data_IF_350169474457
#
_entry.id   IF_350169474457
#
_cell.length_a   1.000
_cell.length_b   1.000
_cell.length_c   1.000
_cell.angle_alpha   90.00
_cell.angle_beta   90.00
_cell.angle_gamma   90.00
#
_symmetry.space_group_name_H-M   'P 1'
#
loop_
_entity.id
_entity.type
_entity.pdbx_description
1 polymer ?
#
# COMPACT_ATOMS: atom_id res chain seq x y z
N UNK A 1 -7.33 5.54 -10.44
CA UNK A 1 -8.87 5.11 -9.11
C UNK A 1 -8.50 4.29 -8.16
N UNK A 2 -7.55 3.23 -8.36
CA UNK A 2 -7.05 2.18 -7.61
C UNK A 2 -6.05 2.74 -6.22
N UNK A 3 -5.64 3.90 -6.18
CA UNK A 3 -5.14 4.17 -5.29
C UNK A 3 -6.03 4.61 -4.40
N UNK A 4 -6.87 5.49 -4.69
CA UNK A 4 -7.75 6.15 -3.92
C UNK A 4 -9.10 5.34 -3.24
N UNK A 5 -9.51 4.13 -3.96
CA UNK A 5 -9.91 2.77 -3.83
C UNK A 5 -8.86 2.20 -2.50
N UNK A 6 -8.00 1.71 -2.93
CA UNK A 6 -6.83 1.42 -1.51
C UNK A 6 -6.62 2.20 -0.30
N UNK A 7 -6.46 3.61 -0.43
CA UNK A 7 -6.67 4.49 0.46
C UNK A 7 -8.34 4.36 1.49
N UNK A 8 -8.83 4.27 0.60
CA UNK A 8 -9.88 4.52 1.06
C UNK A 8 -10.50 2.96 2.00
N UNK A 9 -10.35 1.96 1.42
CA UNK A 9 -10.15 0.77 2.37
C UNK A 9 -9.15 0.62 3.33
N UNK A 10 -8.03 1.61 3.35
CA UNK A 10 -6.74 1.21 4.31
C UNK A 10 -6.97 2.10 5.44
N UNK A 11 -8.53 2.82 5.28
CA UNK A 11 -9.05 3.92 6.39
C UNK A 11 -10.12 3.61 7.15
N UNK A 12 -11.10 2.86 5.95
CA UNK A 12 -12.41 2.25 7.04
C UNK A 12 -12.26 0.36 7.41
N UNK A 13 -11.05 0.36 7.37
CA UNK A 13 -10.56 -1.10 7.93
C UNK A 13 -10.34 -1.19 9.06
N UNK A 14 -10.40 -2.28 9.68
CA UNK A 14 -9.88 -2.48 11.03
C UNK A 14 -8.14 -2.42 10.34
N UNK A 15 -7.30 -2.40 11.54
CA UNK A 15 -5.55 -1.87 11.65
C UNK A 15 -5.16 -3.75 11.03
N UNK A 16 -5.62 -4.55 11.79
CA UNK A 16 -5.74 -5.88 11.59
C UNK A 16 -5.92 -6.31 9.94
N UNK A 17 -6.55 -6.05 9.16
CA UNK A 17 -7.35 -6.18 8.18
C UNK A 17 -6.51 -5.25 7.22
N UNK A 18 -5.28 -6.48 6.34
CA UNK A 18 -4.77 -6.00 5.08
C UNK A 18 -5.11 -5.92 3.55
N UNK A 19 -5.33 -4.69 3.15
CA UNK A 19 -5.71 -4.51 1.54
C UNK A 19 -4.52 -4.84 0.71
N UNK A 20 -4.68 -5.53 0.09
CA UNK A 20 -3.72 -6.45 -1.35
C UNK A 20 -4.16 -5.36 -2.49
N UNK A 21 -3.21 -5.07 -2.99
CA UNK A 21 -3.38 -4.24 -4.29
C UNK A 21 -2.20 -4.79 -5.15
N UNK A 22 -2.92 -5.72 -6.27
CA UNK A 22 -2.36 -6.33 -7.28
C UNK A 22 -2.15 -5.39 -8.46
N UNK A 23 -0.92 -5.22 -9.10
CA UNK A 23 -1.33 -4.37 -10.51
C UNK A 23 -0.50 -5.16 -11.63
N UNK A 24 -0.46 -5.25 -12.81
CA UNK A 24 0.11 -6.17 -13.99
C UNK A 24 1.95 -6.12 -14.00
N UNK A 25 2.23 -5.08 -13.91
CA UNK A 25 4.01 -5.41 -14.00
C UNK A 25 4.49 -4.20 -12.52
N UNK A 26 6.05 -4.92 -12.17
CA UNK A 26 6.23 -3.98 -11.06
C UNK A 26 6.54 -2.29 -11.28
N UNK A 27 6.57 -1.97 -12.81
CA UNK A 27 6.41 -0.15 -13.76
C UNK A 27 5.26 0.23 -12.78
N UNK A 28 4.02 -0.56 -13.18
CA UNK A 28 2.36 0.23 -12.79
C UNK A 28 2.57 -0.18 -11.31
N UNK A 29 2.68 -1.33 -10.32
CA UNK A 29 3.03 -1.20 -8.86
C UNK A 29 3.43 -0.16 -8.23
N UNK A 30 4.82 0.67 -9.10
CA UNK A 30 5.16 1.72 -8.44
C UNK A 30 4.51 2.85 -8.92
N UNK A 31 3.82 2.84 -9.70
CA UNK A 31 3.04 4.34 -10.26
C UNK A 31 2.11 4.39 -9.77
N UNK A 32 1.62 3.58 -9.29
CA UNK A 32 0.01 3.11 -8.17
C UNK A 32 0.89 3.54 -6.57
N UNK A 33 2.10 3.67 -6.49
CA UNK A 33 2.49 3.49 -4.76
C UNK A 33 2.78 5.06 -4.83
N UNK A 34 3.53 5.84 -6.09
CA UNK A 34 3.58 6.78 -6.07
C UNK A 34 2.21 7.75 -6.04
N UNK A 35 0.96 7.51 -6.47
CA UNK A 35 -0.22 7.88 -6.39
C UNK A 35 -0.32 7.61 -4.72
N UNK A 36 -0.33 6.74 -4.36
CA UNK A 36 -0.21 6.22 -2.46
C UNK A 36 -0.02 7.10 -2.07
N UNK A 37 1.37 7.56 -2.30
CA UNK A 37 2.19 8.46 -1.22
C UNK A 37 1.86 10.12 -1.01
N UNK A 38 1.20 10.08 -2.33
CA UNK A 38 0.52 11.61 -2.59
C UNK A 38 -0.63 11.93 -2.29
N UNK A 39 -1.03 10.91 -1.32
CA UNK A 39 -2.65 11.04 -1.27
C UNK A 39 -2.42 11.09 0.65
N UNK A 40 -3.24 12.55 0.94
CA UNK A 40 -3.49 12.38 2.62
C UNK A 40 -4.35 11.33 3.12
N UNK A 41 -3.63 10.63 4.27
CA UNK A 41 -4.32 9.75 5.23
C UNK A 41 -3.84 8.50 5.10
N UNK A 42 -2.43 8.16 4.31
CA UNK A 42 -2.40 7.14 4.52
C UNK A 42 -0.72 7.23 5.39
N UNK A 43 -0.33 6.19 6.54
CA UNK A 43 1.19 6.63 6.20
C UNK A 43 1.80 5.59 5.62
N UNK A 44 2.83 6.51 5.08
CA UNK A 44 3.65 5.65 4.37
C UNK A 44 4.66 4.63 5.55
N UNK A 45 4.41 4.21 6.41
CA UNK A 45 5.32 2.94 7.03
C UNK A 45 4.52 1.86 7.16
N UNK A 46 3.54 1.89 6.77
CA UNK A 46 1.96 0.71 6.68
C UNK A 46 1.74 0.29 5.51
N UNK A 47 2.45 0.94 3.89
CA UNK A 47 2.49 0.80 2.46
C UNK A 47 3.93 -0.39 2.39
N UNK A 48 3.57 -1.25 2.02
CA UNK A 48 4.65 -2.56 1.54
C UNK A 48 4.35 -2.70 0.33
N UNK A 49 5.47 -2.81 -0.50
CA UNK A 49 5.85 -2.90 -1.83
C UNK A 49 6.58 -4.53 -1.85
N UNK A 50 6.00 -5.20 -3.00
CA UNK A 50 6.77 -6.72 -2.53
C UNK A 50 7.48 -7.07 -3.50
N UNK A 51 7.54 -6.42 -4.55
CA UNK A 51 8.10 -6.72 -6.23
C UNK A 51 9.56 -6.35 -6.17
N UNK A 52 10.26 -5.20 -5.61
CA UNK A 52 11.42 -4.75 -5.29
C UNK A 52 11.58 -3.11 -4.95
N UNK A 53 12.96 -2.67 -4.51
CA UNK A 53 13.59 -1.46 -4.79
C UNK A 53 13.14 -0.48 -4.38
N UNK A 54 13.82 0.70 -3.82
CA UNK A 54 13.17 1.78 -2.90
C UNK A 54 13.14 3.19 -4.38
N UNK A 55 11.71 3.34 -4.07
CA UNK A 55 11.15 4.55 -4.59
C UNK A 55 11.62 6.04 -3.93
N UNK A 56 12.31 6.86 -5.32
CA UNK A 56 12.06 8.36 -4.90
C UNK A 56 12.32 8.63 -3.10
N UNK A 57 13.62 7.80 -3.14
CA UNK A 57 14.48 8.61 -1.43
C UNK A 57 13.67 7.86 -0.49
N UNK A 58 12.69 6.84 -0.55
CA UNK A 58 12.35 5.87 0.62
C UNK A 58 11.63 4.32 0.25
N UNK A 59 12.44 3.66 0.87
CA UNK A 59 12.80 2.01 0.91
C UNK A 59 11.05 1.49 1.14
N UNK A 60 10.44 1.36 0.31
CA UNK A 60 9.21 0.10 0.29
C UNK A 60 9.27 -1.22 0.56
N UNK A 61 10.29 -1.57 0.27
CA UNK A 61 10.82 -2.89 0.54
C UNK A 61 10.50 -3.34 2.11
N UNK A 62 9.85 -4.58 2.42
CA UNK A 62 9.45 -5.39 3.93
C UNK A 62 10.92 -4.56 4.70
N UNK A 63 12.46 -4.94 4.29
CA UNK A 63 13.29 -4.59 4.62
C UNK A 63 13.65 -3.21 5.26
N UNK A 64 13.34 -2.26 3.69
CA UNK A 64 13.12 -1.02 4.22
C UNK A 64 12.27 0.17 5.19
N UNK A 65 11.09 -0.91 5.15
CA UNK A 65 9.98 -0.37 6.32
C UNK A 65 10.56 -1.00 7.36
N UNK A 66 11.37 -2.11 7.98
CA UNK A 66 11.69 -2.40 9.48
C UNK A 66 12.80 -1.13 9.33
N UNK A 67 13.62 -0.99 8.91
CA UNK A 67 14.39 -0.04 9.01
C UNK A 67 14.05 0.88 8.94
N UNK A 68 13.39 1.40 8.20
CA UNK A 68 12.21 3.18 9.07
C UNK A 68 11.54 3.01 10.12
N UNK A 69 11.44 2.19 10.47
CA UNK A 69 10.32 1.68 11.99
C UNK A 69 11.87 1.63 12.75
N UNK A 70 12.53 1.39 12.79
CA UNK A 70 13.65 1.05 13.92
C UNK A 70 14.26 2.73 14.14
N UNK A 71 14.49 3.51 12.82
CA UNK A 71 14.63 4.81 12.99
C UNK A 71 13.55 5.63 13.92
N UNK A 72 12.41 5.42 13.46
CA UNK A 72 11.35 6.19 13.97
C UNK A 72 11.16 5.78 15.61
N UNK A 73 11.75 4.41 15.77
CA UNK A 73 12.34 4.23 17.18
C UNK A 73 13.25 5.08 17.82
N UNK A 74 14.34 5.15 17.55
CA UNK A 74 15.19 6.19 18.02
C UNK A 74 14.55 7.65 18.42
N UNK A 75 13.89 8.19 16.92
CA UNK A 75 13.23 9.77 17.22
C UNK A 75 12.17 9.39 18.83
N UNK A 76 11.38 8.53 18.60
CA UNK A 76 10.46 8.83 19.49
C UNK A 76 10.80 8.41 20.90
N UNK A 77 11.99 7.51 21.05
CA UNK A 77 13.00 7.48 22.74
C UNK A 77 13.27 8.50 22.61
N UNK A 78 14.01 8.99 21.59
CA UNK A 78 14.61 10.45 22.12
C UNK A 78 13.57 11.65 22.64
N UNK A 79 12.68 11.64 21.71
CA UNK A 79 11.28 12.34 22.32
C UNK A 79 11.01 12.09 24.36
N UNK A 80 10.78 10.72 24.23
CA UNK A 80 10.74 10.59 25.48
C UNK A 80 11.81 10.77 26.82
N UNK A 81 12.96 10.62 26.54
CA UNK A 81 14.11 11.24 27.20
C UNK A 81 13.94 13.04 26.97
N UNK A 82 13.69 13.63 26.18
CA UNK A 82 13.10 15.06 26.64
C UNK A 82 12.07 15.16 27.43
N UNK A 83 10.95 14.31 27.27
CA UNK A 83 9.85 14.28 28.57
C UNK A 83 10.46 14.04 29.77
N UNK A 84 11.27 13.42 30.11
CA UNK A 84 11.79 12.86 31.70
C UNK A 84 12.70 14.08 32.20
N UNK A 85 13.51 14.34 31.05
CA UNK A 85 14.54 15.53 31.46
C UNK A 85 13.95 16.85 31.79
N UNK A 86 12.59 17.06 31.48
CA UNK A 86 11.84 18.36 31.38
C UNK A 86 10.59 18.02 32.60
N UNK A 87 10.38 16.50 33.19
CA UNK A 87 10.25 16.11 34.26
C UNK A 87 10.86 16.59 35.58
N UNK A 88 12.14 15.94 35.43
CA UNK A 88 13.11 16.31 36.62
C UNK A 88 13.61 17.64 37.08
N UNK A 89 13.58 18.39 35.56
CA UNK A 89 13.53 19.98 35.39
C UNK A 89 12.50 20.30 36.83
N UNK A 90 11.50 20.14 36.75
CA UNK A 90 10.46 20.88 37.25
C UNK A 90 10.35 20.17 38.47
N UNK A 91 10.78 19.33 38.80
CA UNK A 91 10.56 18.60 39.86
C UNK A 91 11.75 17.32 40.16
N UNK A 92 13.19 17.97 40.78
CA UNK A 92 14.10 16.70 40.63
C UNK A 92 13.68 15.76 42.20
N UNK A 93 13.50 15.93 43.20
CA UNK A 93 13.02 15.54 44.07
C UNK A 93 11.57 14.38 43.89
N UNK A 94 11.16 14.17 43.12
CA UNK A 94 10.29 13.22 42.76
C UNK A 94 10.77 12.19 41.53
N UNK A 95 11.60 13.56 40.54
CA UNK A 95 11.58 12.82 39.16
C UNK A 95 13.36 12.71 39.01
N UNK A 96 13.95 12.34 40.49
CA UNK A 96 16.02 11.90 40.27
C UNK A 96 15.83 10.89 39.64
N UNK A 97 16.98 11.02 38.27
CA UNK A 97 17.51 10.14 38.10
C UNK A 97 16.82 9.43 36.52
N UNK A 98 15.40 9.90 36.64
CA UNK A 98 14.82 9.14 35.17
C UNK A 98 15.56 9.67 34.17
N UNK A 99 16.39 10.66 34.21
CA UNK A 99 17.15 11.07 32.87
C UNK A 99 19.11 10.97 33.35
N UNK A 100 19.46 9.91 32.77
CA UNK A 100 21.01 10.42 32.70
C UNK A 100 22.03 8.85 33.23
N UNK A 101 21.58 7.58 32.49
CA UNK A 101 22.41 6.47 32.63
C UNK A 101 21.89 5.57 31.72
N UNK A 102 20.78 5.57 31.04
CA UNK A 102 20.97 4.41 30.32
C UNK A 102 19.91 5.59 29.05
N UNK A 103 19.99 5.20 27.62
CA UNK A 103 18.88 5.28 26.64
C UNK A 103 18.22 4.43 26.77
N UNK A 104 16.64 5.49 27.00
CA UNK A 104 15.53 4.55 26.90
C UNK A 104 15.26 3.24 26.10
N UNK A 105 14.67 2.50 26.67
CA UNK A 105 14.21 0.86 25.62
C UNK A 105 12.90 1.12 25.43
N UNK A 106 12.15 0.82 24.40
CA UNK A 106 10.39 0.48 24.79
C UNK A 106 10.04 0.07 25.81
N UNK A 107 10.63 -0.86 26.55
CA UNK A 107 10.00 -1.41 27.44
C UNK A 107 10.28 -0.39 28.56
N UNK A 108 11.27 0.42 28.72
CA UNK A 108 11.61 1.49 30.18
C UNK A 108 10.66 2.57 29.78
N UNK A 109 10.55 2.67 28.88
CA UNK A 109 9.37 3.95 27.86
C UNK A 109 8.29 3.96 28.59
N UNK A 110 8.14 2.65 28.39
CA UNK A 110 6.31 2.32 28.39
C UNK A 110 6.19 1.96 30.34
N UNK A 111 7.34 1.76 30.75
CA UNK A 111 7.07 1.94 32.79
C UNK A 111 7.04 3.53 32.65
N UNK A 112 8.11 4.49 32.11
CA UNK A 112 7.91 5.41 32.69
C UNK A 112 6.90 6.00 32.44
N UNK A 113 5.53 5.56 31.07
CA UNK A 113 4.87 6.22 30.73
C UNK A 113 3.48 5.79 31.95
N UNK A 114 3.64 4.79 32.08
CA UNK A 114 2.56 4.10 33.07
C UNK A 114 2.71 4.57 34.68
N UNK A 115 4.02 4.42 34.83
CA UNK A 115 3.91 5.15 36.59
C UNK A 115 4.40 7.45 36.80
N UNK A 116 5.05 7.71 36.01
CA UNK A 116 5.33 8.76 35.56
C UNK A 116 4.21 9.91 34.91
N UNK A 117 4.13 9.60 33.43
CA UNK A 117 3.16 10.45 32.70
C UNK A 117 1.58 10.23 33.02
N UNK A 118 1.33 9.33 32.92
CA UNK A 118 -0.09 8.93 33.36
C UNK A 118 -0.20 9.72 34.88
N UNK A 119 0.16 9.10 35.70
CA UNK A 119 0.03 9.83 37.13
C UNK A 119 0.33 11.57 36.93
N UNK A 120 0.79 12.21 36.18
CA UNK A 120 0.79 13.49 35.96
C UNK A 120 -0.42 13.93 35.05
N UNK A 121 -1.59 13.79 34.08
CA UNK A 121 -1.62 13.66 33.03
C UNK A 121 -3.27 13.14 34.26
N UNK A 122 -3.56 12.81 35.09
CA UNK A 122 -4.53 12.24 36.68
C UNK A 122 -4.40 13.64 37.25
N UNK A 123 -2.96 13.77 38.11
CA UNK A 123 -2.99 14.95 39.05
C UNK A 123 -3.36 16.32 38.42
N UNK A 124 -3.23 16.60 36.95
CA UNK A 124 -3.34 17.49 35.93
C UNK A 124 -5.38 17.31 35.91
N UNK A 125 -6.07 16.57 35.96
CA UNK A 125 -7.60 16.47 35.73
C UNK A 125 -7.91 17.08 36.98
N UNK A 126 -7.12 16.46 37.92
CA UNK A 126 -8.03 16.27 39.48
C UNK A 126 -7.41 17.68 40.36
N UNK A 127 -6.36 18.46 40.02
CA UNK A 127 -6.14 19.49 40.63
C UNK A 127 -5.72 21.09 40.30
N UNK A 128 -4.46 20.61 39.50
CA UNK A 128 -4.09 22.00 38.06
C UNK A 128 -3.25 21.42 37.22
N UNK A 129 -3.45 22.47 35.78
CA UNK A 129 -2.94 22.07 34.49
C UNK A 129 -1.66 22.47 34.59
N UNK A 130 -1.40 23.64 35.22
CA UNK A 130 -0.15 23.80 35.68
C UNK A 130 0.90 22.85 34.83
N UNK A 131 1.60 21.71 35.16
CA UNK A 131 2.72 21.15 34.57
C UNK A 131 2.23 20.96 33.55
N UNK A 132 0.78 20.21 32.72
CA UNK A 132 0.41 19.81 31.52
C UNK A 132 0.73 21.22 30.66
N UNK A 133 0.74 22.30 31.43
CA UNK A 133 0.67 23.69 30.46
C UNK A 133 2.28 23.98 30.18
N UNK A 134 2.91 23.89 31.22
CA UNK A 134 4.35 24.05 31.07
C UNK A 134 5.00 22.82 30.16
N UNK A 135 4.70 21.21 30.31
CA UNK A 135 5.03 20.63 28.97
C UNK A 135 4.52 21.00 27.84
N UNK A 136 3.45 21.37 27.65
CA UNK A 136 3.03 22.07 25.96
C UNK A 136 3.85 23.47 25.46
N UNK A 137 4.26 24.14 26.75
CA UNK A 137 5.16 25.36 26.70
C UNK A 137 6.63 24.93 26.01
N UNK A 138 6.87 24.21 26.66
CA UNK A 138 8.46 23.71 26.29
C UNK A 138 8.56 23.01 24.96
N UNK A 139 7.10 22.39 24.20
CA UNK A 139 7.84 21.43 23.48
C UNK A 139 7.05 22.50 22.05
N UNK A 140 5.77 23.24 22.19
CA UNK A 140 5.33 23.93 21.28
C UNK A 140 5.99 25.35 21.00
N UNK A 141 6.48 26.04 22.03
CA UNK A 141 7.19 27.37 22.15
C UNK A 141 6.16 28.52 22.63
N UNK A 142 5.07 28.05 22.97
CA UNK A 142 3.78 28.94 22.99
C UNK A 142 2.69 28.06 24.18
N UNK A 143 2.33 29.23 24.82
CA UNK A 143 0.73 29.05 25.90
C UNK A 143 -0.59 28.20 25.05
N UNK A 144 -1.36 27.52 25.84
CA UNK A 144 -2.32 26.70 25.00
C UNK A 144 -3.07 27.75 25.24
N UNK A 145 -4.24 27.94 24.09
CA UNK A 145 -5.30 28.62 24.07
C UNK A 145 -6.52 28.58 24.86
N UNK A 146 -6.44 26.97 24.57
CA UNK A 146 -7.49 26.63 25.11
C UNK A 146 -7.72 25.22 26.70
N UNK A 147 -8.41 24.58 27.22
CA UNK A 147 -8.05 23.61 28.17
C UNK A 147 -8.32 22.14 27.08
N UNK A 148 -9.11 21.84 25.78
CA UNK A 148 -9.30 21.48 25.08
C UNK A 148 -8.25 21.26 23.86
N UNK A 149 -7.08 22.31 23.49
CA UNK A 149 -6.04 22.29 23.08
C UNK A 149 -5.35 21.59 23.86
N UNK A 150 -4.89 22.05 25.26
CA UNK A 150 -3.99 20.95 25.94
C UNK A 150 -4.32 19.66 25.95
N UNK A 151 -6.17 18.96 25.79
CA UNK A 151 -6.17 17.99 25.85
C UNK A 151 -6.06 17.32 23.97
N UNK A 152 -6.08 17.57 23.70
CA UNK A 152 -5.85 17.26 22.20
C UNK A 152 -3.74 17.01 22.47
N UNK A 153 -3.57 17.97 22.72
CA UNK A 153 -1.63 17.60 22.96
C UNK A 153 -1.57 16.39 23.61
N UNK A 154 -2.29 16.40 24.72
CA UNK A 154 -1.85 15.16 25.53
C UNK A 154 -2.02 13.52 24.80
N UNK A 155 -3.74 13.19 23.95
CA UNK A 155 -4.01 12.64 23.49
C UNK A 155 -3.11 12.52 22.35
N UNK A 156 -2.92 13.14 20.97
CA UNK A 156 -2.15 13.35 19.98
C UNK A 156 -0.57 13.16 20.37
N UNK A 157 -0.07 14.14 20.97
CA UNK A 157 1.29 13.84 21.40
C UNK A 157 1.96 13.32 22.38
N UNK A 158 1.36 12.89 23.20
CA UNK A 158 2.17 12.27 24.38
C UNK A 158 1.85 11.14 24.26
N UNK A 159 0.32 10.59 24.17
CA UNK A 159 -0.02 9.33 24.00
C UNK A 159 0.11 8.44 22.71
N UNK A 160 -0.11 9.22 21.76
CA UNK A 160 0.56 8.77 20.83
C UNK A 160 1.96 8.21 20.65
N UNK A 161 2.63 8.96 21.12
CA UNK A 161 4.23 8.33 21.16
C UNK A 161 4.47 7.24 22.18
N UNK A 162 3.50 7.17 22.91
CA UNK A 162 4.18 6.08 23.86
C UNK A 162 3.04 4.76 23.15
N UNK A 163 1.91 4.80 22.32
CA UNK A 163 1.16 3.74 21.94
C UNK A 163 2.00 3.34 20.60
N UNK A 164 2.88 4.47 19.53
CA UNK A 164 3.68 3.88 18.82
C UNK A 164 5.06 3.16 19.64
N UNK A 165 5.33 3.91 20.73
CA UNK A 165 6.31 2.57 21.00
C UNK A 165 6.23 1.39 21.71
N UNK A 166 4.93 1.34 21.62
CA UNK A 166 3.99 -0.14 22.01
C UNK A 166 4.35 -0.85 20.88
N UNK A 167 3.73 -0.90 19.75
CA UNK A 167 3.78 -1.29 18.77
C UNK A 167 4.96 -1.46 18.37
N UNK A 168 6.57 -0.85 18.40
CA UNK A 168 7.19 -1.15 17.87
C UNK A 168 8.25 -2.01 18.76
N UNK A 169 7.61 -2.19 19.76
CA UNK A 169 8.50 -3.49 20.78
C UNK A 169 8.81 -4.27 20.84
N UNK A 170 8.08 -4.83 19.49
CA UNK A 170 8.29 -6.26 18.79
C UNK A 170 9.78 -6.57 18.12
N UNK A 171 10.28 -5.07 17.86
CA UNK A 171 11.18 -5.13 16.86
C UNK A 171 12.64 -4.91 17.94
N UNK A 172 12.68 -4.18 18.82
CA UNK A 172 12.95 -4.57 19.68
C UNK A 172 13.88 -5.71 20.21
N UNK A 173 12.85 -6.74 20.48
CA UNK A 173 12.89 -8.11 21.16
C UNK A 173 13.37 -9.07 19.66
N UNK A 174 12.92 -8.74 18.47
CA UNK A 174 12.99 -9.64 17.19
C UNK A 174 14.53 -9.16 16.87
N UNK A 175 15.61 -10.00 16.85
CA UNK A 175 16.59 -9.65 16.13
C UNK A 175 17.13 -10.55 15.16
N UNK A 176 16.51 -11.36 14.55
CA UNK A 176 16.57 -11.97 12.69
C UNK A 176 16.18 -11.07 12.07
N UNK A 177 16.21 -11.02 10.55
CA UNK A 177 15.67 -10.21 10.20
C UNK A 177 14.42 -10.76 9.47
N UNK A 178 14.63 -12.02 9.06
CA UNK A 178 13.65 -12.95 8.33
C UNK A 178 12.06 -12.63 8.97
N UNK A 179 12.46 -12.61 11.24
CA UNK A 179 11.35 -12.31 12.24
C UNK A 179 11.04 -11.12 11.52
N UNK A 180 11.99 -10.20 11.80
CA UNK A 180 11.00 -8.43 11.91
C UNK A 180 9.99 -8.29 10.64
N UNK A 181 10.95 -8.64 9.73
CA UNK A 181 10.39 -8.55 8.31
C UNK A 181 8.60 -9.48 8.32
N UNK A 182 8.70 -10.93 8.63
CA UNK A 182 7.46 -11.45 8.74
C UNK A 182 6.71 -10.24 9.71
N UNK A 183 7.22 -9.91 10.64
CA UNK A 183 6.12 -9.33 11.50
C UNK A 183 6.34 -7.56 11.41
N UNK A 184 6.60 -7.26 10.56
CA UNK A 184 6.10 -6.18 9.90
C UNK A 184 5.00 -6.68 9.24
N UNK A 185 4.77 -7.57 7.71
CA UNK A 185 3.90 -7.64 7.22
C UNK A 185 2.80 -7.88 8.21
N UNK A 186 2.97 -9.17 9.25
CA UNK A 186 1.87 -9.41 9.93
C UNK A 186 0.84 -8.25 10.91
N UNK A 187 2.02 -7.42 11.34
CA UNK A 187 1.06 -6.67 12.59
C UNK A 187 1.39 -4.84 12.06
N UNK A 188 2.37 -4.28 11.06
CA UNK A 188 2.24 -3.15 10.85
C UNK A 188 1.94 -2.62 9.28
N UNK A 189 1.93 -3.77 8.33
CA UNK A 189 1.53 -3.63 6.96
C UNK A 189 0.05 -3.34 7.13
N UNK A 190 -0.26 -2.57 6.45
CA UNK A 190 -1.80 -2.12 6.21
C UNK A 190 -2.21 -2.49 4.05
N UNK A 191 -1.37 -1.80 3.70
CA UNK A 191 -1.33 -1.50 1.90
C UNK A 191 -0.38 -2.54 1.34
N UNK A 192 -0.22 -3.65 1.11
CA UNK A 192 0.53 -4.41 0.14
C UNK A 192 0.14 -4.43 -1.23
N UNK A 193 0.99 -3.95 -1.91
CA UNK A 193 1.27 -3.47 -3.25
C UNK A 193 2.56 -4.47 -4.02
N UNK A 194 1.77 -5.00 -4.51
CA UNK A 194 2.24 -6.42 -6.06
C UNK A 194 2.38 -6.36 -6.96
N UNK A 195 3.06 -7.06 -7.74
CA UNK A 195 2.44 -7.19 -9.46
C UNK A 195 2.15 -8.21 -9.51
N UNK A 196 0.88 -8.93 -10.26
CA UNK A 196 0.95 -10.34 -10.75
C UNK A 196 1.76 -11.57 -10.79
N UNK A 197 3.24 -10.88 -11.24
CA UNK A 197 4.14 -12.00 -11.36
C UNK A 197 4.68 -12.40 -9.42
N UNK A 198 4.38 -11.33 -8.93
CA UNK A 198 5.15 -11.62 -7.74
C UNK A 198 4.18 -12.24 -6.74
N UNK A 199 3.01 -11.56 -7.10
CA UNK A 199 1.86 -12.78 -6.53
C UNK A 199 2.26 -14.52 -6.59
N UNK A 200 2.65 -14.52 -7.47
CA UNK A 200 2.82 -16.10 -8.45
C UNK A 200 4.17 -16.35 -7.06
N UNK A 201 4.83 -15.84 -7.64
CA UNK A 201 6.39 -16.28 -6.95
C UNK A 201 6.30 -16.38 -5.65
N UNK A 202 5.96 -15.51 -4.72
CA UNK A 202 5.55 -15.23 -3.18
C UNK A 202 4.22 -16.02 -2.56
N UNK A 203 3.46 -16.60 -3.56
CA UNK A 203 2.20 -16.98 -3.07
C UNK A 203 2.60 -17.73 -1.72
N UNK A 204 3.18 -18.78 -1.64
CA UNK A 204 3.86 -20.09 -0.43
C UNK A 204 4.09 -19.09 0.55
N UNK A 205 4.72 -18.38 0.37
CA UNK A 205 5.42 -17.31 1.69
C UNK A 205 4.38 -16.62 2.05
N UNK A 206 3.58 -15.73 1.76
CA UNK A 206 2.07 -15.19 2.19
C UNK A 206 1.25 -15.90 2.78
N UNK A 207 1.23 -17.10 1.91
CA UNK A 207 0.07 -18.00 2.58
C UNK A 207 0.58 -18.94 3.82
N UNK A 208 1.96 -19.30 3.95
CA UNK A 208 2.53 -19.56 5.11
C UNK A 208 2.15 -18.15 6.49
N UNK A 209 2.82 -16.89 6.04
CA UNK A 209 2.81 -16.16 7.21
C UNK A 209 1.13 -16.03 7.56
N UNK A 210 -0.21 -16.56 6.56
CA UNK A 210 -1.45 -16.19 7.26
C UNK A 210 -2.36 -15.40 7.08
N UNK A 211 -1.68 -14.35 6.69
CA UNK A 211 -2.12 -12.38 6.38
C UNK A 211 -3.38 -12.26 6.80
N UNK A 212 -3.81 -11.31 7.46
CA UNK A 212 -5.57 -11.41 7.81
C UNK A 212 -5.95 -10.79 6.40
N UNK A 213 -6.08 -10.67 5.52
CA UNK A 213 -6.69 -9.68 4.04
C UNK A 213 -7.97 -9.90 4.15
N UNK A 214 -8.61 -8.44 4.30
CA UNK A 214 -9.88 -8.34 4.42
C UNK A 214 -10.59 -7.32 3.57
N UNK A 215 -9.32 -7.05 1.92
CA UNK A 215 -9.93 -6.68 0.51
C UNK A 215 -8.88 -6.85 -0.36
N UNK A 216 -9.40 -6.96 -1.84
CA UNK A 216 -8.55 -7.14 -2.80
C UNK A 216 -8.51 -5.78 -3.67
N UNK A 217 -7.70 -5.20 -3.57
CA UNK A 217 -7.96 -4.69 -4.80
C UNK A 217 -6.94 -4.95 -6.37
N UNK A 218 -7.39 -5.08 -7.32
CA UNK A 218 -6.86 -5.58 -9.00
C UNK A 218 -6.48 -4.31 -9.76
N UNK A 219 -5.72 -3.34 -10.01
CA UNK A 219 -5.82 -2.77 -10.95
C UNK A 219 -5.06 -3.04 -12.40
N UNK A 220 -5.67 -2.78 -13.33
CA UNK A 220 -5.74 -3.50 -14.71
C UNK A 220 -6.01 -4.43 -15.17
N UNK A 221 -7.07 -5.17 -14.31
CA UNK A 221 -7.45 -6.87 -14.22
C UNK A 221 -8.02 -7.31 -15.72
N UNK A 222 -7.98 -6.66 -16.64
CA UNK A 222 -8.46 -6.90 -17.72
C UNK A 222 -7.11 -7.98 -18.98
N UNK A 223 -5.70 -7.11 -18.03
CA UNK A 223 -4.60 -7.42 -18.12
C UNK A 223 -4.11 -8.21 -17.79
N UNK A 224 -4.47 -9.00 -16.61
CA UNK A 224 -4.19 -9.70 -16.15
C UNK A 224 -4.64 -11.37 -16.35
N UNK A 225 -3.71 -12.21 -16.20
CA UNK A 225 -4.60 -13.38 -16.57
C UNK A 225 -5.54 -14.30 -15.49
N UNK A 226 -6.70 -14.59 -15.48
CA UNK A 226 -7.31 -15.33 -14.58
C UNK A 226 -6.90 -16.22 -13.55
N UNK A 227 -5.58 -16.97 -13.80
CA UNK A 227 -4.65 -17.82 -12.76
C UNK A 227 -4.14 -16.83 -12.29
N UNK A 228 -3.58 -16.02 -12.44
CA UNK A 228 -3.00 -14.73 -11.65
C UNK A 228 -3.83 -13.88 -10.64
N UNK A 229 -5.19 -13.72 -11.43
CA UNK A 229 -6.00 -13.07 -10.38
C UNK A 229 -6.74 -13.91 -9.44
N UNK A 230 -6.54 -15.27 -9.56
CA UNK A 230 -7.09 -16.18 -9.18
C UNK A 230 -6.13 -16.57 -7.71
N UNK A 231 -4.96 -16.41 -8.05
CA UNK A 231 -3.79 -16.40 -6.87
C UNK A 231 -4.19 -15.45 -5.57
N UNK A 232 -4.55 -14.36 -6.39
CA UNK A 232 -5.14 -13.25 -4.67
C UNK A 232 -6.35 -13.87 -4.14
N UNK A 233 -7.27 -14.09 -4.85
CA UNK A 233 -8.06 -14.48 -4.19
C UNK A 233 -7.76 -15.78 -3.39
N UNK A 234 -7.01 -16.87 -3.87
CA UNK A 234 -6.43 -17.73 -3.06
C UNK A 234 -5.59 -17.90 -2.03
N UNK A 235 -5.07 -16.46 -2.26
CA UNK A 235 -4.14 -16.05 -0.82
C UNK A 235 -5.28 -15.46 0.31
N UNK A 236 -6.54 -14.62 -0.30
CA UNK A 236 -7.36 -14.73 0.72
C UNK A 236 -8.20 -15.88 1.10
N UNK A 237 -8.14 -16.75 0.67
CA UNK A 237 -8.67 -17.66 1.72
C UNK A 237 -7.67 -18.57 2.26
N UNK A 238 -6.46 -18.28 1.94
CA UNK A 238 -5.02 -18.89 3.14
C UNK A 238 -5.30 -17.94 4.06
N UNK A 239 -6.16 -16.84 4.34
CA UNK A 239 -6.00 -15.96 5.23
C UNK A 239 -6.20 -16.38 6.55
N UNK A 240 -5.74 -15.93 8.14
CA UNK A 240 -6.30 -16.05 9.34
C UNK A 240 -7.71 -15.96 9.70
N UNK A 241 -8.05 -15.24 9.00
CA UNK A 241 -9.88 -15.19 8.80
C UNK A 241 -10.28 -15.48 7.19
N UNK A 242 -11.50 -16.46 7.67
CA UNK A 242 -12.24 -17.25 6.60
C UNK A 242 -13.10 -15.74 6.07
N UNK A 243 -12.85 -14.69 5.82
CA UNK A 243 -14.00 -13.97 5.36
C UNK A 243 -13.22 -12.72 4.27
N UNK A 244 -12.80 -13.10 3.60
CA UNK A 244 -12.90 -11.83 2.43
C UNK A 244 -13.67 -10.71 2.41
N UNK A 245 -13.80 -9.66 2.75
CA UNK A 245 -15.26 -8.60 2.45
C UNK A 245 -15.43 -8.11 1.19
N UNK A 246 -14.15 -7.96 0.76
CA UNK A 246 -14.55 -7.06 -0.73
C UNK A 246 -13.43 -7.64 -1.31
N UNK A 247 -13.69 -7.08 -2.77
CA UNK A 247 -12.98 -8.07 -4.59
C UNK A 247 -13.62 -6.50 -4.98
N UNK A 248 -12.13 -5.67 -5.58
CA UNK A 248 -12.39 -4.64 -6.60
C UNK A 248 -11.68 -5.10 -7.71
N UNK A 249 -11.97 -5.45 -9.18
CA UNK A 249 -11.24 -5.03 -10.02
C UNK A 249 -11.71 -3.95 -10.93
N UNK A 250 -10.77 -3.42 -11.15
CA UNK A 250 -10.50 -2.08 -11.85
C UNK A 250 -10.05 -2.54 -13.32
N UNK A 251 -10.50 -1.95 -14.49
CA UNK A 251 -10.10 -2.60 -15.74
C UNK A 251 -10.53 -2.14 -17.01
N UNK A 252 -10.12 -1.87 -18.23
CA UNK A 252 -10.97 -1.75 -19.53
C UNK A 252 -11.54 -2.89 -20.11
N UNK A 253 -13.05 -3.06 -20.81
CA UNK A 253 -13.58 -3.75 -21.16
C UNK A 253 -12.61 -4.41 -22.88
N UNK A 254 -12.01 -3.07 -23.66
CA UNK A 254 -11.61 -3.69 -24.58
C UNK A 254 -10.23 -3.93 -24.57
N UNK A 255 -9.96 -3.84 -23.60
CA UNK A 255 -7.85 -4.55 -23.03
C UNK A 255 -8.23 -5.79 -23.24
N UNK A 256 -7.27 -6.66 -23.58
CA UNK A 256 -7.01 -8.16 -23.59
C UNK A 256 -5.27 -8.23 -22.57
N UNK A 257 -5.60 -9.62 -22.09
CA UNK A 257 -4.33 -10.16 -21.08
C UNK A 257 -3.20 -9.97 -22.49
N UNK A 258 -1.91 -9.23 -21.37
CA UNK A 258 -0.77 -8.96 -21.52
C UNK A 258 0.21 -10.09 -21.79
N UNK A 259 1.12 -10.75 -22.44
CA UNK A 259 2.08 -11.89 -21.67
C UNK A 259 1.58 -12.69 -22.61
N UNK A 260 0.71 -13.46 -23.45
CA UNK A 260 0.53 -14.47 -24.27
C UNK A 260 1.50 -15.00 -24.45
N UNK A 261 1.85 -16.20 -23.71
CA UNK A 261 3.06 -17.09 -24.10
C UNK A 261 3.34 -18.01 -25.49
N UNK A 262 2.28 -18.45 -25.88
CA UNK A 262 1.97 -19.29 -27.68
C UNK A 262 0.72 -18.42 -28.02
N UNK A 263 0.19 -18.40 -29.30
CA UNK A 263 -0.73 -18.30 -29.70
C UNK A 263 -1.47 -19.05 -30.35
N UNK A 264 -1.05 -20.37 -30.45
CA UNK A 264 -1.72 -21.57 -30.83
C UNK A 264 -2.55 -22.32 -29.47
N UNK A 265 -1.24 -22.63 -28.52
CA UNK A 265 -2.22 -23.10 -27.35
C UNK A 265 -3.29 -22.04 -26.50
N UNK A 266 -2.79 -20.41 -26.63
CA UNK A 266 -4.19 -19.83 -25.83
C UNK A 266 -5.43 -19.96 -26.77
N UNK A 267 -5.40 -20.65 -27.82
CA UNK A 267 -6.77 -20.51 -28.48
C UNK A 267 -7.53 -21.32 -28.51
N UNK A 268 -6.94 -22.53 -27.87
CA UNK A 268 -7.54 -23.76 -27.40
C UNK A 268 -7.52 -24.32 -25.98
N UNK A 269 -7.30 -23.35 -25.35
CA UNK A 269 -7.39 -23.33 -23.38
C UNK A 269 -7.98 -22.30 -23.23
N UNK A 270 -8.37 -21.48 -23.47
CA UNK A 270 -9.21 -20.16 -22.91
C UNK A 270 -8.43 -19.05 -21.92
N UNK A 271 -6.76 -19.41 -22.22
CA UNK A 271 -6.11 -19.03 -21.04
C UNK A 271 -6.05 -17.71 -21.69
N UNK A 272 -6.23 -16.53 -22.42
CA UNK A 272 -6.55 -15.45 -22.93
C UNK A 272 -7.29 -14.79 -22.13
N UNK A 273 -8.17 -15.20 -21.37
CA UNK A 273 -9.26 -14.01 -20.42
C UNK A 273 -8.88 -14.17 -19.25
N UNK A 274 -9.02 -12.80 -18.72
CA UNK A 274 -8.95 -12.20 -17.54
C UNK A 274 -10.03 -12.88 -16.30
N UNK A 275 -10.08 -12.96 -14.98
CA UNK A 275 -11.42 -13.00 -14.26
C UNK A 275 -12.08 -11.69 -14.27
N UNK A 276 -11.67 -10.67 -14.71
CA UNK A 276 -12.56 -9.17 -15.19
C UNK A 276 -13.16 -9.34 -16.02
N UNK A 277 -13.11 -10.06 -17.49
CA UNK A 277 -13.19 -10.44 -18.57
C UNK A 277 -14.59 -11.25 -18.58
N UNK A 278 -13.94 -12.89 -17.70
CA UNK A 278 -15.15 -13.20 -17.83
C UNK A 278 -16.46 -12.86 -16.43
N UNK A 279 -16.22 -12.47 -15.43
CA UNK A 279 -16.76 -12.03 -14.84
C UNK A 279 -17.88 -11.36 -15.20
N UNK A 280 -18.17 -10.11 -16.49
CA UNK A 280 -18.53 -9.19 -16.94
C UNK A 280 -19.87 -10.21 -18.15
N UNK A 281 -18.65 -11.04 -18.67
CA UNK A 281 -19.60 -12.01 -19.21
C UNK A 281 -20.55 -12.76 -18.89
N UNK A 282 -20.29 -13.49 -17.57
CA UNK A 282 -21.54 -13.65 -16.85
C UNK A 282 -22.41 -12.66 -16.35
N UNK A 283 -22.49 -11.84 -16.59
CA UNK A 283 -23.26 -10.66 -16.24
C UNK A 283 -23.34 -9.88 -14.81
N UNK A 284 -21.92 -9.81 -14.32
CA UNK A 284 -21.94 -8.90 -12.81
C UNK A 284 -22.15 -7.58 -13.99
N UNK A 285 -22.71 -6.77 -13.03
CA UNK A 285 -23.16 -5.32 -13.69
C UNK A 285 -22.05 -4.26 -13.06
N UNK A 286 -20.69 -4.45 -13.87
CA UNK A 286 -19.88 -3.07 -13.37
C UNK A 286 -20.17 -1.33 -13.51
N UNK A 287 -19.99 -0.77 -12.71
CA UNK A 287 -19.66 0.43 -12.45
C UNK A 287 -18.54 1.03 -13.65
N UNK A 288 -19.22 1.75 -14.72
CA UNK A 288 -18.91 2.54 -15.93
C UNK A 288 -18.71 3.84 -15.33
N UNK A 289 -17.46 4.18 -15.34
CA UNK A 289 -16.50 5.35 -14.84
C UNK A 289 -16.75 6.34 -16.09
N UNK A 290 -17.28 7.41 -15.89
CA UNK A 290 -17.27 8.57 -16.93
C UNK A 290 -15.79 8.71 -17.35
N UNK A 291 -15.85 8.14 -18.89
CA UNK A 291 -14.58 8.82 -19.71
C UNK A 291 -14.06 10.52 -18.83
N UNK A 292 -13.04 10.76 -18.33
CA UNK A 292 -12.99 11.97 -18.36
C UNK A 292 -13.12 12.63 -19.82
N UNK A 293 -13.24 13.78 -19.33
CA UNK A 293 -13.91 14.64 -21.42
C UNK A 293 -12.42 14.95 -21.75
N UNK A 294 -11.63 14.13 -22.30
CA UNK A 294 -10.83 14.67 -23.89
C UNK A 294 -11.25 15.57 -24.28
N UNK A 295 -10.50 16.17 -24.42
CA UNK A 295 -10.65 17.26 -25.63
C UNK A 295 -11.37 16.92 -26.92
N UNK A 296 -12.12 18.27 -27.38
CA UNK A 296 -12.64 18.13 -28.48
C UNK A 296 -12.18 17.22 -29.28
N UNK A 297 -12.91 16.20 -29.91
CA UNK A 297 -12.53 15.19 -31.07
C UNK A 297 -13.30 16.02 -32.27
N UNK A 298 -11.94 17.14 -32.48
CA UNK A 298 -12.17 17.00 -34.17
C UNK A 298 -11.75 16.16 -34.61
N UNK A 299 -12.07 15.24 -35.96
CA UNK A 299 -11.78 14.30 -36.77
C UNK A 299 -11.57 13.09 -36.53
N UNK A 300 -13.04 12.30 -36.40
CA UNK A 300 -13.07 10.97 -36.83
C UNK A 300 -15.07 11.47 -37.41
N UNK A 301 -15.54 11.93 -38.13
CA UNK A 301 -16.76 11.53 -39.17
C UNK A 301 -16.55 11.07 -39.97
N UNK A 302 -16.94 9.75 -40.79
CA UNK A 302 -16.98 9.58 -41.92
C UNK A 302 -17.81 9.76 -42.69
N UNK A 303 -17.49 9.79 -44.47
CA UNK A 303 -18.76 9.52 -45.37
C UNK A 303 -18.29 8.99 -45.82
N UNK A 304 -19.48 7.68 -46.20
CA UNK A 304 -19.77 6.61 -47.38
C UNK A 304 -19.84 6.77 -48.50
N UNK A 305 -19.71 6.19 -49.59
CA UNK A 305 -20.21 5.97 -50.89
C UNK A 305 -21.82 6.20 -51.34
N UNK A 306 -21.57 5.99 -52.66
CA UNK A 306 -22.29 5.35 -52.79
C UNK A 306 -22.09 4.66 -54.54
N UNK A 307 -22.69 3.09 -54.58
CA UNK A 307 -21.93 2.09 -56.26
C UNK A 307 -22.67 3.03 -57.54
N UNK A 308 -22.45 2.61 -58.60
CA UNK A 308 -22.89 0.90 -59.37
C UNK A 308 -21.90 1.23 -60.53
N UNK A 309 -21.35 -0.05 -61.51
CA UNK A 309 -21.89 -0.90 -62.52
C UNK A 309 -20.54 -1.24 -63.20
N UNK A 310 -20.70 -2.68 -63.40
CA UNK A 310 -19.67 -3.21 -64.20
C UNK A 310 -19.40 -3.36 -65.35
N UNK A 311 -18.42 -4.47 -65.80
CA UNK A 311 -18.28 -5.26 -67.31
C UNK A 311 -16.64 -5.76 -67.24
N UNK A 312 -17.30 -7.04 -67.34
CA UNK A 312 -16.18 -8.26 -68.34
C UNK A 312 -14.78 -8.00 -68.72
N UNK A 313 -14.27 -9.19 -68.49
CA UNK A 313 -13.13 -9.74 -68.99
C UNK A 313 -13.39 -10.17 -70.09
N UNK A 314 -12.10 -10.33 -71.08
CA UNK A 314 -11.52 -11.04 -71.32
C UNK A 314 -9.89 -11.36 -71.18
N UNK A 315 -9.21 -12.90 -70.83
CA UNK A 315 -8.01 -13.71 -71.27
C UNK A 315 -7.40 -13.58 -72.25
N UNK A 316 -6.00 -13.15 -72.30
CA UNK A 316 -5.34 -13.87 -73.34
C UNK A 316 -3.40 -13.62 -72.41
N UNK A 317 -3.66 -14.90 -72.34
CA UNK A 317 -1.62 -15.83 -72.46
C UNK A 317 -1.03 -15.36 -73.56
N UNK A 318 0.20 -15.97 -73.20
CA UNK A 318 1.86 -15.60 -73.19
C UNK A 318 2.84 -15.50 -73.95
N UNK A 319 3.86 -14.74 -73.59
CA UNK A 319 5.14 -15.62 -74.35
C UNK A 319 6.47 -14.83 -73.85
N UNK A 320 7.21 -15.98 -73.58
CA UNK A 320 8.40 -16.07 -73.30
C UNK A 320 9.87 -15.16 -72.89
N UNK A 321 10.73 -15.93 -72.25
CA UNK A 321 11.84 -16.40 -72.08
C UNK A 321 12.99 -15.11 -72.37
N UNK A 322 14.42 -14.52 -71.42
CA UNK A 322 15.09 -15.30 -71.67
C UNK A 322 15.99 -14.96 -70.15
N UNK A 323 16.44 -15.48 -69.12
CA UNK A 323 18.09 -16.40 -69.66
C UNK A 323 18.99 -15.71 -69.44
N UNK A 324 20.15 -15.31 -68.40
CA UNK A 324 21.31 -15.09 -68.59
C UNK A 324 21.94 -14.57 -67.05
N UNK A 325 22.42 -15.97 -66.55
CA UNK A 325 23.93 -16.02 -66.61
C UNK A 325 25.13 -14.93 -65.51
N UNK A 326 25.13 -15.07 -64.24
CA UNK A 326 26.25 -15.46 -64.02
C UNK A 326 27.52 -14.50 -64.01
N UNK A 327 27.86 -14.03 -62.90
CA UNK A 327 29.40 -14.04 -62.05
C UNK A 327 29.39 -13.00 -61.28
N UNK A 328 30.54 -13.51 -60.11
CA UNK A 328 31.25 -12.75 -59.44
C UNK A 328 30.76 -12.73 -58.04
#
# INVERSE_FOLDING_TARGET
MAARVARALAENTPRDEKVIVMATSTAEANALLAKLTTLDGVDPTTIVHLDNGPHQNQDFSPEGRVHALLQRRIELLSSVEAIARWMERVDAAKYAGMSGSASYSCANALFFHRFHVQALIEQARDSSDALLRGLFGERQGREPADATELQRFVQTHVQDVFSELERLQCFELLQAPKQRRDAYLIHHARVVVLSSVAVAVQFEYLAKLRLRVGSIVVDDASQISEGLSGLSLLLAGASATKHLKRVTLLGDREQTVKGLVVPGVAQFTGQRESLFSRWLRLGISPVVLARPAEAPAAEAQSTEKPTKTGKKTPAKTPQKKKKGKTSS
#
